data_IF_770247840101
#
_entry.id   IF_770247840101
#
_cell.length_a   1.000
_cell.length_b   1.000
_cell.length_c   1.000
_cell.angle_alpha   90.00
_cell.angle_beta   90.00
_cell.angle_gamma   90.00
#
_symmetry.space_group_name_H-M   'P 1'
#
loop_
_entity.id
_entity.type
_entity.pdbx_description
1 polymer ?
#
# COMPACT_ATOMS: atom_id res chain seq x y z
N UNK A 1 -9.01 -2.52 -1.44
CA UNK A 1 -9.11 -0.99 -1.80
C UNK A 1 -10.66 -0.70 -1.80
N UNK A 2 -11.12 -1.09 -3.01
CA UNK A 2 -12.55 -0.22 -3.25
C UNK A 2 -13.75 -0.75 -1.95
N UNK A 3 -13.61 -1.91 -1.56
CA UNK A 3 -14.51 -1.87 -0.19
C UNK A 3 -14.27 -0.65 0.74
N UNK A 4 -13.55 0.29 1.21
CA UNK A 4 -13.48 1.07 2.03
C UNK A 4 -14.87 2.33 1.29
N UNK A 5 -14.70 1.79 -0.08
CA UNK A 5 -15.95 3.15 -0.68
C UNK A 5 -17.01 2.93 0.24
N UNK A 6 -17.87 2.18 -0.08
CA UNK A 6 -19.03 1.86 0.89
C UNK A 6 -18.69 1.75 2.26
N UNK A 7 -17.85 1.60 2.95
CA UNK A 7 -17.86 1.29 4.01
C UNK A 7 -17.50 3.34 5.05
N UNK A 8 -16.83 3.92 4.14
CA UNK A 8 -16.48 5.14 4.61
C UNK A 8 -18.28 6.01 3.83
N UNK A 9 -18.57 5.67 3.00
CA UNK A 9 -20.19 6.22 2.57
C UNK A 9 -20.85 6.04 3.66
N UNK A 10 -21.11 4.62 4.54
CA UNK A 10 -22.49 4.27 5.56
C UNK A 10 -22.01 5.12 6.69
N UNK A 11 -20.40 5.47 7.00
CA UNK A 11 -20.25 5.75 8.18
C UNK A 11 -20.61 7.59 8.28
N UNK A 12 -21.02 8.22 6.75
CA UNK A 12 -21.18 9.55 6.98
C UNK A 12 -22.97 9.91 6.41
N UNK A 13 -23.76 10.48 7.24
CA UNK A 13 -25.35 9.92 6.93
C UNK A 13 -25.64 10.18 5.90
N UNK A 14 -25.30 11.73 5.20
CA UNK A 14 -25.62 12.53 4.20
C UNK A 14 -25.46 11.60 2.87
N UNK A 15 -24.16 10.95 2.94
CA UNK A 15 -23.42 10.40 2.21
C UNK A 15 -24.24 8.65 1.76
N UNK A 16 -24.26 8.11 3.28
CA UNK A 16 -24.77 6.91 3.27
C UNK A 16 -26.43 7.12 2.65
N UNK A 17 -27.18 7.83 2.58
CA UNK A 17 -28.42 8.11 1.90
C UNK A 17 -28.34 8.06 0.49
N UNK A 18 -27.46 8.72 0.03
CA UNK A 18 -27.44 9.03 -1.46
C UNK A 18 -26.65 7.36 -2.12
N UNK A 19 -26.10 7.02 -1.51
CA UNK A 19 -25.38 5.80 -1.48
C UNK A 19 -26.19 4.61 -1.63
N UNK A 20 -26.75 3.97 -0.54
CA UNK A 20 -28.22 3.63 -0.55
C UNK A 20 -29.27 3.42 -1.79
N UNK A 21 -29.59 4.61 -1.44
CA UNK A 21 -30.46 5.03 -3.01
C UNK A 21 -29.77 5.15 -3.98
N UNK A 22 -28.12 5.42 -4.49
CA UNK A 22 -28.03 4.78 -5.70
C UNK A 22 -27.58 3.36 -5.64
N UNK A 23 -27.67 2.14 -4.89
CA UNK A 23 -27.08 1.13 -4.82
C UNK A 23 -28.52 0.14 -5.15
N UNK A 24 -29.39 0.87 -4.59
CA UNK A 24 -30.83 0.69 -4.57
C UNK A 24 -31.79 0.34 -5.91
N UNK A 25 -31.73 1.62 -6.44
CA UNK A 25 -31.54 2.07 -7.97
C UNK A 25 -30.73 1.30 -9.57
N UNK A 26 -29.57 0.55 -8.97
CA UNK A 26 -28.86 -0.24 -9.50
C UNK A 26 -29.55 -1.43 -9.59
N UNK A 27 -29.26 -2.01 -8.11
CA UNK A 27 -29.95 -3.33 -8.30
C UNK A 27 -31.59 -3.67 -8.65
N UNK A 28 -32.11 -2.37 -8.90
CA UNK A 28 -33.38 -3.09 -9.84
C UNK A 28 -33.38 -2.44 -11.17
N UNK A 29 -31.93 -1.95 -11.47
CA UNK A 29 -31.56 -2.13 -12.95
C UNK A 29 -31.33 -3.29 -14.02
N UNK A 30 -30.07 -3.51 -12.76
CA UNK A 30 -29.11 -4.62 -13.41
C UNK A 30 -29.29 -5.71 -12.62
N UNK A 31 -29.95 -6.03 -11.79
CA UNK A 31 -30.70 -6.83 -11.03
C UNK A 31 -29.69 -7.45 -9.81
N UNK A 32 -28.54 -6.73 -9.82
CA UNK A 32 -27.42 -7.11 -8.53
C UNK A 32 -27.34 -5.74 -8.28
N UNK A 33 -26.31 -5.46 -7.01
CA UNK A 33 -26.34 -4.52 -6.63
C UNK A 33 -25.11 -4.00 -7.01
N UNK A 34 -24.46 -2.89 -6.35
CA UNK A 34 -22.78 -2.60 -6.33
C UNK A 34 -22.31 -3.38 -5.50
N UNK A 35 -21.48 -3.83 -5.98
CA UNK A 35 -20.76 -4.88 -4.82
C UNK A 35 -18.98 -4.25 -5.15
N UNK A 36 -18.51 -3.57 -4.28
CA UNK A 36 -17.09 -3.47 -4.34
C UNK A 36 -15.99 -4.62 -4.23
N UNK A 37 -16.15 -5.48 -3.64
CA UNK A 37 -15.31 -6.76 -3.11
C UNK A 37 -14.91 -7.35 -3.87
N UNK A 38 -15.18 -7.96 -5.05
CA UNK A 38 -15.30 -8.91 -6.25
C UNK A 38 -14.37 -7.30 -7.41
N UNK A 39 -14.58 -6.04 -7.16
CA UNK A 39 -14.09 -5.22 -8.19
C UNK A 39 -12.68 -5.02 -8.34
N UNK A 40 -12.39 -5.32 -9.34
CA UNK A 40 -10.55 -4.83 -9.92
C UNK A 40 -10.82 -2.87 -10.30
N UNK A 41 -9.84 -3.05 -10.18
CA UNK A 41 -9.21 -1.55 -9.90
C UNK A 41 -8.24 -1.02 -10.94
N UNK A 42 -8.01 -0.43 -12.18
CA UNK A 42 -6.98 -0.26 -12.91
C UNK A 42 -6.63 1.37 -12.43
N UNK A 43 -5.11 1.61 -11.95
CA UNK A 43 -4.53 2.39 -12.31
C UNK A 43 -4.54 3.33 -13.05
N UNK A 44 -4.57 4.90 -12.83
CA UNK A 44 -4.48 5.56 -13.97
C UNK A 44 -2.94 5.62 -15.02
N UNK A 45 -2.19 5.35 -14.80
CA UNK A 45 -0.88 5.18 -15.10
C UNK A 45 -0.46 3.22 -15.61
N UNK A 46 0.49 3.62 -16.61
CA UNK A 46 0.67 1.99 -16.78
C UNK A 46 2.07 2.03 -16.09
N UNK A 47 2.01 0.88 -15.67
CA UNK A 47 3.55 0.19 -14.57
C UNK A 47 4.88 0.87 -15.19
N UNK A 48 4.72 1.06 -17.15
CA UNK A 48 6.12 1.59 -16.86
C UNK A 48 5.97 3.13 -17.26
N UNK A 49 4.67 4.16 -16.96
CA UNK A 49 4.82 4.99 -16.35
C UNK A 49 5.44 5.19 -15.20
N UNK A 50 4.63 4.65 -14.62
CA UNK A 50 5.10 4.64 -12.87
C UNK A 50 6.49 4.48 -12.71
N UNK A 51 6.83 3.20 -13.39
CA UNK A 51 8.38 2.93 -13.43
C UNK A 51 9.49 4.52 -13.78
N UNK A 52 9.01 5.10 -14.85
CA UNK A 52 9.80 6.11 -15.48
C UNK A 52 9.97 7.08 -14.47
N UNK A 53 8.69 7.71 -13.58
CA UNK A 53 8.19 8.67 -12.49
C UNK A 53 9.17 8.43 -11.75
N UNK A 54 9.34 7.24 -10.67
CA UNK A 54 10.03 6.80 -9.36
C UNK A 54 11.25 6.89 -10.26
N UNK A 55 11.82 6.31 -11.21
CA UNK A 55 13.32 6.30 -11.91
C UNK A 55 13.94 8.32 -12.13
N UNK A 56 13.20 9.22 -12.43
CA UNK A 56 13.44 10.13 -12.98
C UNK A 56 13.54 10.80 -11.76
N UNK A 57 12.66 10.63 -10.56
CA UNK A 57 12.70 11.86 -9.34
C UNK A 57 14.17 10.93 -8.99
N UNK A 58 14.40 9.86 -8.80
CA UNK A 58 15.74 9.69 -7.90
C UNK A 58 16.65 10.49 -8.71
N UNK A 59 17.05 9.57 -10.21
CA UNK A 59 17.80 10.47 -11.15
C UNK A 59 18.10 12.15 -10.71
N UNK A 60 17.15 12.52 -10.89
CA UNK A 60 16.76 14.16 -10.49
C UNK A 60 17.39 14.67 -9.52
N UNK A 61 17.29 13.90 -8.35
CA UNK A 61 18.42 14.13 -7.49
C UNK A 61 20.20 13.26 -7.29
N UNK A 62 20.25 13.25 -8.33
CA UNK A 62 21.57 13.00 -8.56
C UNK A 62 22.56 11.76 -8.29
N UNK A 63 20.85 11.04 -8.22
CA UNK A 63 21.39 9.18 -7.39
C UNK A 63 21.02 8.31 -8.70
N UNK A 64 21.97 7.05 -8.68
CA UNK A 64 20.96 6.20 -9.21
C UNK A 64 19.93 5.31 -9.38
N UNK A 65 19.02 5.06 -10.06
CA UNK A 65 17.71 4.43 -9.43
C UNK A 65 17.59 2.57 -9.82
N UNK A 66 17.47 2.41 -7.98
CA UNK A 66 16.72 1.03 -8.10
C UNK A 66 15.01 1.03 -7.69
N UNK A 67 14.20 0.73 -8.72
CA UNK A 67 12.87 0.83 -8.32
C UNK A 67 12.11 -0.59 -8.85
N UNK A 68 11.41 -0.65 -7.23
CA UNK A 68 10.55 -2.13 -7.23
C UNK A 68 9.39 -1.52 -6.90
N UNK A 69 8.27 -1.68 -7.98
CA UNK A 69 6.88 -1.39 -8.29
C UNK A 69 6.38 -2.72 -7.05
N UNK A 70 5.52 -2.92 -6.35
CA UNK A 70 4.39 -3.36 -5.71
C UNK A 70 2.71 -3.34 -5.65
N UNK A 71 2.14 -3.95 -6.64
CA UNK A 71 0.91 -3.62 -6.81
C UNK A 71 0.23 -4.60 -5.69
N UNK A 72 -0.82 -4.27 -5.42
CA UNK A 72 -1.82 -5.14 -4.45
C UNK A 72 -2.16 -6.26 -5.07
N UNK A 73 -1.46 -7.42 -4.69
CA UNK A 73 -1.69 -8.90 -5.35
C UNK A 73 -1.51 -9.04 -6.47
N UNK A 74 -0.52 -8.16 -6.95
CA UNK A 74 -0.01 -8.68 -8.79
C UNK A 74 0.71 -8.38 -9.13
N UNK A 75 1.86 -9.75 -9.60
CA UNK A 75 3.05 -9.21 -10.30
C UNK A 75 2.96 -8.44 -11.66
N UNK A 76 1.46 -8.20 -12.01
CA UNK A 76 1.28 -7.90 -13.61
C UNK A 76 1.73 -7.03 -14.24
N UNK A 77 1.92 -5.75 -13.31
CA UNK A 77 2.80 -4.00 -13.85
C UNK A 77 4.61 -4.75 -13.49
N UNK A 78 5.22 -5.51 -13.16
CA UNK A 78 6.30 -6.06 -13.01
C UNK A 78 7.12 -6.70 -14.15
N UNK A 79 5.52 -7.58 -14.36
CA UNK A 79 6.31 -8.43 -15.52
C UNK A 79 6.47 -8.02 -16.92
N UNK A 80 5.16 -7.28 -17.15
CA UNK A 80 5.21 -6.31 -18.23
C UNK A 80 6.50 -5.32 -18.28
N UNK A 81 7.03 -4.91 -17.38
CA UNK A 81 8.19 -3.98 -17.31
C UNK A 81 9.50 -4.69 -17.85
N UNK A 82 9.60 -6.01 -17.50
CA UNK A 82 10.39 -6.96 -17.31
C UNK A 82 10.34 -7.27 -18.86
N UNK A 83 9.14 -7.57 -19.66
CA UNK A 83 9.25 -8.56 -21.10
C UNK A 83 8.79 -6.67 -21.91
N UNK A 84 8.51 -6.09 -21.67
CA UNK A 84 8.16 -4.64 -22.67
C UNK A 84 9.37 -3.52 -22.73
N UNK A 85 10.06 -3.39 -21.93
CA UNK A 85 11.14 -2.24 -21.58
C UNK A 85 12.68 -3.30 -21.69
N UNK A 86 12.62 -3.96 -21.58
CA UNK A 86 13.86 -5.38 -21.35
C UNK A 86 14.48 -4.65 -20.27
N UNK A 87 13.80 -4.38 -18.58
CA UNK A 87 14.43 -3.30 -17.91
C UNK A 87 14.95 -5.43 -16.76
N UNK A 88 15.74 -5.66 -17.16
CA UNK A 88 16.20 -7.15 -16.70
C UNK A 88 16.03 -6.81 -15.50
N UNK A 89 16.41 -5.65 -14.60
CA UNK A 89 17.15 -5.68 -13.13
C UNK A 89 16.07 -4.98 -12.68
N UNK A 90 14.58 -4.62 -13.16
CA UNK A 90 13.96 -4.84 -12.80
C UNK A 90 12.97 -6.18 -11.54
N UNK A 91 12.97 -5.68 -9.89
CA UNK A 91 12.90 -7.06 -9.46
C UNK A 91 11.11 -7.05 -9.55
N UNK A 92 10.96 -8.34 -9.30
CA UNK A 92 9.26 -8.77 -9.39
C UNK A 92 9.10 -8.68 -8.37
N UNK A 93 7.75 -7.93 -8.26
CA UNK A 93 7.57 -7.87 -6.72
C UNK A 93 5.90 -7.68 -5.95
N UNK A 94 5.61 -7.61 -4.93
CA UNK A 94 3.93 -7.14 -4.75
C UNK A 94 3.44 -6.75 -3.52
N UNK A 95 2.60 -6.04 -2.73
CA UNK A 95 1.99 -5.94 -1.74
C UNK A 95 0.94 -6.94 -1.69
N UNK A 96 1.81 -8.47 -0.69
CA UNK A 96 0.78 -9.21 -0.43
C UNK A 96 -0.51 -9.10 0.78
N UNK A 97 -1.66 -9.00 0.41
CA UNK A 97 -2.77 -9.06 1.85
C UNK A 97 -2.52 -9.84 2.22
N UNK A 98 -2.40 -10.34 3.34
CA UNK A 98 -2.40 -11.42 4.22
C UNK A 98 -3.22 -11.37 5.59
N UNK A 99 -4.25 -12.22 5.35
CA UNK A 99 -5.62 -12.09 6.48
C UNK A 99 -4.68 -12.84 8.03
N UNK A 100 -5.25 -12.30 8.60
CA UNK A 100 -4.94 -12.66 10.20
C UNK A 100 -5.61 -12.49 11.29
N UNK A 101 -6.08 -13.08 11.76
CA UNK A 101 -7.29 -13.94 12.69
C UNK A 101 -8.51 -13.01 12.33
N UNK A 102 -8.42 -11.46 12.93
CA UNK A 102 -10.15 -10.48 12.68
C UNK A 102 -9.53 -9.45 12.04
N UNK A 103 -8.54 -9.35 11.11
CA UNK A 103 -7.84 -8.12 10.12
C UNK A 103 -6.76 -8.86 9.15
N UNK A 104 -6.31 -7.78 8.75
CA UNK A 104 -4.83 -8.34 7.77
C UNK A 104 -4.07 -7.14 8.02
N UNK A 105 -2.81 -7.71 7.33
CA UNK A 105 -1.64 -6.89 7.51
C UNK A 105 -1.44 -6.52 5.69
N UNK A 106 -0.89 -5.78 5.20
CA UNK A 106 -0.11 -5.77 3.82
C UNK A 106 1.97 -6.12 4.12
N UNK A 107 1.84 -7.00 2.91
CA UNK A 107 3.61 -7.78 3.40
C UNK A 107 4.20 -7.31 1.48
N UNK A 108 5.08 -6.30 1.58
CA UNK A 108 6.01 -6.60 0.76
C UNK A 108 6.75 -7.52 0.60
N UNK A 109 6.65 -8.37 -0.89
CA UNK A 109 7.72 -9.03 -0.90
C UNK A 109 7.76 -9.02 -2.38
N UNK A 110 9.34 -8.49 -2.25
CA UNK A 110 10.37 -7.69 -3.25
C UNK A 110 10.81 -8.89 -3.59
N UNK A 111 12.19 -8.70 -4.87
CA UNK A 111 12.71 -9.86 -5.82
C UNK A 111 12.46 -10.78 -5.80
N UNK A 112 10.76 -11.26 -6.10
CA UNK A 112 10.69 -12.90 -6.73
C UNK A 112 11.42 -13.25 -7.27
N UNK A 113 11.88 -14.47 -7.53
CA UNK A 113 12.63 -15.19 -8.88
C UNK A 113 11.82 -15.12 -10.10
N UNK A 114 12.07 -14.54 -11.10
CA UNK A 114 11.21 -14.47 -12.27
C UNK A 114 10.19 -15.85 -12.93
N UNK A 115 11.24 -16.69 -12.53
CA UNK A 115 10.98 -18.59 -13.33
C UNK A 115 10.20 -18.93 -12.36
N UNK A 116 9.94 -18.26 -11.15
CA UNK A 116 9.21 -18.53 -10.33
C UNK A 116 7.74 -17.82 -9.65
N UNK A 117 8.00 -16.82 -10.33
CA UNK A 117 7.20 -15.51 -9.17
C UNK A 117 5.45 -15.77 -9.99
N UNK A 118 5.23 -16.21 -10.57
CA UNK A 118 4.18 -16.80 -10.89
C UNK A 118 3.56 -17.46 -10.16
N UNK A 119 3.87 -19.04 -10.16
CA UNK A 119 3.92 -20.20 -9.00
C UNK A 119 3.77 -19.22 -7.14
N UNK A 120 4.46 -19.02 -6.84
CA UNK A 120 4.50 -18.14 -5.61
C UNK A 120 4.20 -16.87 -5.51
N UNK A 121 3.38 -16.59 -6.11
CA UNK A 121 1.97 -15.14 -6.25
C UNK A 121 0.82 -16.17 -5.85
N UNK A 122 0.87 -16.90 -6.53
CA UNK A 122 -0.67 -17.96 -7.10
C UNK A 122 -0.24 -18.43 -5.14
N UNK A 123 0.15 -18.91 -5.17
CA UNK A 123 0.36 -19.91 -3.48
C UNK A 123 0.12 -18.68 -2.48
N UNK A 124 1.22 -17.69 -3.02
CA UNK A 124 0.21 -16.42 -2.08
C UNK A 124 -1.00 -16.19 -1.99
N UNK A 125 -1.50 -15.95 -2.98
CA UNK A 125 -3.18 -15.46 -3.33
C UNK A 125 -4.11 -16.36 -2.92
N UNK A 126 -3.40 -17.78 -2.82
CA UNK A 126 -4.44 -19.35 -2.33
C UNK A 126 -4.69 -18.71 -0.93
N UNK A 127 -4.16 -18.46 -0.34
CA UNK A 127 -3.86 -17.99 1.17
C UNK A 127 -5.21 -17.02 1.55
N UNK A 128 -4.45 -15.52 0.78
CA UNK A 128 -5.33 -14.67 1.01
C UNK A 128 -7.14 -14.84 0.60
N UNK A 129 -7.06 -15.36 -0.92
CA UNK A 129 -8.25 -15.68 -0.86
C UNK A 129 -9.65 -17.01 -0.78
N UNK A 130 -8.50 -17.56 0.33
CA UNK A 130 -9.18 -19.00 0.92
C UNK A 130 -10.48 -19.09 0.95
N UNK A 131 -11.04 -17.86 1.58
CA UNK A 131 -12.57 -17.95 1.93
C UNK A 131 -12.85 -18.53 3.34
N UNK A 132 -11.89 -18.77 4.08
CA UNK A 132 -11.90 -19.31 5.63
C UNK A 132 -11.92 -18.11 6.27
N UNK A 133 -13.04 -18.15 7.18
CA UNK A 133 -13.48 -17.09 8.45
C UNK A 133 -12.18 -16.86 9.15
N UNK A 134 -11.38 -17.79 9.25
CA UNK A 134 -10.38 -17.84 10.28
C UNK A 134 -9.14 -18.33 9.09
N UNK A 135 -7.97 -17.74 8.84
CA UNK A 135 -6.94 -18.12 8.10
C UNK A 135 -6.28 -19.29 8.55
N UNK A 136 -5.53 -20.23 8.16
CA UNK A 136 -4.57 -20.77 8.73
C UNK A 136 -3.27 -20.59 9.53
N UNK A 137 -3.05 -20.23 10.46
CA UNK A 137 -1.68 -19.76 10.74
C UNK A 137 -0.87 -20.66 10.65
N UNK A 138 -0.89 -21.95 10.94
CA UNK A 138 0.21 -22.53 10.12
C UNK A 138 0.53 -22.70 8.80
N UNK A 139 -0.32 -22.12 7.88
CA UNK A 139 -0.07 -22.10 6.46
C UNK A 139 0.84 -21.04 5.86
N UNK A 140 0.08 -20.32 6.82
CA UNK A 140 0.81 -18.57 7.30
C UNK A 140 2.26 -18.62 7.19
N UNK A 141 2.66 -19.52 8.19
CA UNK A 141 3.84 -19.64 8.75
C UNK A 141 4.60 -20.76 7.69
N UNK A 142 4.33 -21.54 6.99
CA UNK A 142 4.49 -22.23 5.73
C UNK A 142 5.19 -21.44 4.72
N UNK A 143 4.15 -20.46 4.23
CA UNK A 143 4.49 -19.37 3.29
C UNK A 143 5.20 -18.43 3.46
N UNK A 144 5.37 -17.92 4.67
CA UNK A 144 6.65 -17.27 5.42
C UNK A 144 7.87 -17.56 5.23
N UNK A 145 7.81 -18.82 5.32
CA UNK A 145 9.12 -19.35 5.80
C UNK A 145 9.88 -20.19 4.28
N UNK A 146 8.81 -20.65 3.24
CA UNK A 146 9.17 -20.89 1.75
C UNK A 146 9.97 -19.47 1.31
N UNK A 147 9.08 -18.06 1.57
CA UNK A 147 9.54 -16.79 0.91
C UNK A 147 11.41 -17.16 1.65
N UNK A 148 11.64 -17.03 3.10
CA UNK A 148 12.08 -16.72 3.20
C UNK A 148 13.73 -17.75 3.17
N UNK A 149 13.26 -18.93 2.76
CA UNK A 149 14.77 -19.70 1.97
C UNK A 149 14.92 -19.36 0.82
N UNK A 150 14.53 -18.30 0.10
CA UNK A 150 14.70 -17.98 -0.73
C UNK A 150 15.57 -16.52 -0.72
N UNK A 151 16.86 -16.48 -1.12
CA UNK A 151 18.09 -15.67 -0.29
C UNK A 151 17.97 -14.33 -1.12
N UNK A 152 17.46 -13.94 -2.25
CA UNK A 152 16.76 -12.65 -3.15
C UNK A 152 15.65 -12.02 -2.70
N UNK A 153 14.73 -12.47 -2.37
CA UNK A 153 13.68 -12.41 -1.55
C UNK A 153 13.82 -11.63 -0.41
N UNK A 154 13.17 -10.42 -0.20
CA UNK A 154 12.83 -9.01 0.88
C UNK A 154 11.32 -9.18 1.78
N UNK A 155 11.33 -9.17 2.52
CA UNK A 155 9.88 -9.56 2.97
C UNK A 155 9.93 -8.46 4.56
N UNK A 156 8.92 -7.50 3.31
CA UNK A 156 8.79 -6.00 4.24
C UNK A 156 7.31 -5.86 5.02
N UNK A 157 6.96 -5.69 6.28
CA UNK A 157 6.05 -4.93 6.92
C UNK A 157 5.38 -4.49 6.89
N UNK A 158 4.47 -4.06 6.08
CA UNK A 158 3.93 -2.32 5.44
C UNK A 158 3.30 -1.83 6.01
N UNK A 159 3.10 -0.14 6.15
CA UNK A 159 2.97 0.57 7.44
C UNK A 159 2.40 -0.14 8.36
N UNK A 160 3.08 -0.76 9.57
CA UNK A 160 2.40 -1.43 10.23
C UNK A 160 1.63 -0.76 11.03
N UNK A 161 1.87 0.12 11.65
CA UNK A 161 0.89 1.35 12.75
C UNK A 161 0.07 1.85 12.48
N UNK A 162 -0.55 1.47 11.19
CA UNK A 162 -1.83 1.85 10.15
C UNK A 162 -3.12 0.30 10.67
N UNK A 163 -4.17 0.71 10.93
CA UNK A 163 -5.50 0.20 10.94
C UNK A 163 -6.32 0.22 10.17
N UNK A 164 -5.64 -0.70 9.36
CA UNK A 164 -6.28 -0.55 8.28
C UNK A 164 -7.88 -1.26 7.82
N UNK A 165 -8.06 -1.79 8.73
CA UNK A 165 -9.76 -2.40 8.96
C UNK A 165 -10.06 -1.80 9.65
N UNK A 166 -9.90 -0.55 10.41
CA UNK A 166 -10.22 0.43 11.41
C UNK A 166 -10.52 -0.78 12.87
N UNK A 167 -10.44 -1.49 13.17
CA UNK A 167 -10.79 -2.50 14.36
C UNK A 167 -10.73 -1.23 15.31
N UNK A 168 -10.09 -0.55 15.62
CA UNK A 168 -9.85 0.42 16.67
C UNK A 168 -8.30 0.29 17.07
N UNK A 169 -7.73 1.56 17.39
CA UNK A 169 -5.93 1.34 17.50
C UNK A 169 -5.55 0.14 18.85
N UNK A 170 -6.58 -0.13 20.03
CA UNK A 170 -6.38 -1.15 20.95
C UNK A 170 -6.26 -2.91 20.35
N UNK A 171 -7.77 -2.49 19.80
CA UNK A 171 -7.45 -3.97 18.87
C UNK A 171 -6.12 -4.24 17.85
N UNK A 172 -5.63 -3.16 17.33
CA UNK A 172 -4.73 -3.69 15.98
C UNK A 172 -3.49 -3.37 16.58
N UNK A 173 -3.01 -2.27 18.21
CA UNK A 173 -1.95 -3.36 18.81
C UNK A 173 -2.10 -4.38 19.01
N UNK A 174 -3.38 -5.28 19.81
CA UNK A 174 -3.10 -6.57 20.37
C UNK A 174 -3.06 -7.53 18.56
N UNK A 175 -2.95 -7.10 17.76
CA UNK A 175 -2.97 -8.07 16.43
C UNK A 175 -1.71 -7.80 15.92
N UNK A 176 -1.15 -6.93 15.93
CA UNK A 176 0.12 -6.36 15.18
C UNK A 176 0.98 -7.33 16.24
N UNK A 177 0.93 -7.22 17.78
CA UNK A 177 1.61 -7.92 18.41
C UNK A 177 2.44 -9.41 18.09
N UNK A 178 0.83 -10.21 18.01
CA UNK A 178 0.32 -11.14 17.67
C UNK A 178 1.08 -11.74 16.70
N UNK A 179 0.43 -11.16 15.51
CA UNK A 179 1.14 -10.92 14.02
C UNK A 179 3.56 -11.16 14.49
N UNK A 180 3.85 -10.35 14.84
CA UNK A 180 4.95 -9.94 15.06
C UNK A 180 5.48 -11.56 16.09
N UNK A 181 4.88 -11.65 17.04
CA UNK A 181 5.50 -12.78 17.74
C UNK A 181 5.41 -14.17 17.04
N UNK A 182 4.30 -14.40 16.37
CA UNK A 182 4.42 -15.61 15.32
C UNK A 182 4.85 -15.87 14.25
N UNK A 183 5.34 -14.19 13.35
CA UNK A 183 5.68 -13.96 11.91
C UNK A 183 7.17 -13.30 11.85
N UNK A 184 7.57 -12.11 12.96
CA UNK A 184 8.56 -11.51 13.10
C UNK A 184 9.97 -12.12 12.73
N UNK A 185 10.19 -13.24 13.00
CA UNK A 185 11.46 -13.91 12.83
C UNK A 185 11.77 -13.52 10.75
N UNK A 186 10.21 -13.74 10.08
CA UNK A 186 10.42 -13.96 8.62
C UNK A 186 10.42 -12.43 8.15
N UNK A 187 10.10 -11.71 8.94
CA UNK A 187 9.96 -10.05 8.49
C UNK A 187 11.99 -9.40 8.19
N UNK A 188 12.22 -9.24 6.87
CA UNK A 188 13.07 -8.52 6.75
C UNK A 188 13.67 -6.99 7.15
N UNK A 189 12.42 -6.44 7.23
CA UNK A 189 12.01 -4.46 7.39
C UNK A 189 10.75 -4.29 8.20
N UNK A 190 10.82 -3.54 8.64
CA UNK A 190 9.65 -2.47 8.67
C UNK A 190 9.57 -1.56 7.70
N UNK A 191 8.54 -0.80 7.08
CA UNK A 191 8.23 -0.42 5.73
C UNK A 191 8.22 1.51 7.13
N UNK A 192 8.70 2.44 6.70
CA UNK A 192 8.21 3.62 6.91
C UNK A 192 7.65 4.49 5.47
N UNK A 193 6.65 4.69 5.19
CA UNK A 193 5.90 5.03 4.48
C UNK A 193 5.40 6.51 4.01
N UNK A 194 5.63 6.69 2.47
CA UNK A 194 5.45 8.19 2.49
C UNK A 194 3.76 8.77 2.52
N UNK A 195 2.89 8.05 2.91
CA UNK A 195 1.38 8.15 2.97
C UNK A 195 0.97 8.35 4.33
N UNK A 196 2.05 8.13 5.11
CA UNK A 196 1.83 8.33 6.50
C UNK A 196 2.54 9.88 6.75
N UNK A 197 2.13 9.77 8.57
CA UNK A 197 2.99 11.25 9.62
C UNK A 197 4.30 10.63 9.81
N UNK A 198 5.00 12.49 10.16
CA UNK A 198 5.94 11.98 10.51
C UNK A 198 5.98 11.14 12.05
N UNK A 199 5.34 11.31 12.94
CA UNK A 199 5.15 10.38 14.03
C UNK A 199 4.90 9.19 14.05
N UNK A 200 4.13 8.84 13.13
CA UNK A 200 3.91 8.00 12.88
C UNK A 200 5.08 6.74 12.25
N UNK A 201 5.93 7.19 11.29
CA UNK A 201 7.11 6.91 10.65
C UNK A 201 8.07 6.79 11.76
N UNK A 202 8.44 7.81 12.66
CA UNK A 202 9.10 7.54 13.67
C UNK A 202 8.83 6.32 15.13
N UNK A 203 7.88 6.50 15.09
CA UNK A 203 7.10 5.03 16.14
C UNK A 203 7.49 4.19 15.28
N UNK A 204 7.23 3.97 13.77
CA UNK A 204 8.44 2.27 13.10
C UNK A 204 9.73 2.26 13.19
N UNK A 205 10.18 3.41 13.16
CA UNK A 205 11.80 3.01 13.51
C UNK A 205 12.30 2.78 14.94
N UNK A 206 11.26 3.47 15.39
CA UNK A 206 11.62 2.99 16.89
C UNK A 206 11.51 1.41 17.34
N UNK A 207 10.74 0.80 17.05
CA UNK A 207 9.44 -0.46 16.82
C UNK A 207 10.81 -1.49 16.07
N UNK A 208 11.36 -0.65 15.01
CA UNK A 208 12.36 -1.37 13.74
C UNK A 208 13.61 -1.78 15.19
N UNK A 209 14.08 -0.39 15.54
CA UNK A 209 15.43 -0.37 16.36
C UNK A 209 15.20 -1.43 18.14
N UNK A 210 14.06 -1.75 18.37
CA UNK A 210 13.84 -2.59 19.72
C UNK A 210 13.45 -3.92 19.00
N UNK A 211 13.28 -4.20 17.79
CA UNK A 211 13.36 -5.31 17.51
C UNK A 211 14.38 -5.91 16.80
N UNK A 212 15.31 -5.06 16.13
CA UNK A 212 16.36 -5.26 15.48
C UNK A 212 16.96 -5.75 14.49
N UNK A 213 15.54 -5.08 13.48
CA UNK A 213 15.47 -5.51 12.06
C UNK A 213 15.64 -4.30 11.82
N UNK A 214 15.78 -3.80 10.28
CA UNK A 214 16.02 -2.35 9.54
C UNK A 214 14.51 -2.09 8.94
N UNK A 215 14.64 -0.94 8.43
CA UNK A 215 13.32 -0.22 7.97
C UNK A 215 14.22 -0.50 6.47
N UNK A 216 12.70 -0.10 5.56
CA UNK A 216 12.58 0.09 4.29
C UNK A 216 11.84 0.92 3.79
N UNK A 217 11.19 1.50 2.91
CA UNK A 217 10.57 2.54 2.50
C UNK A 217 9.72 2.25 1.72
N UNK A 218 8.38 2.58 1.78
CA UNK A 218 7.47 2.13 0.55
C UNK A 218 6.35 3.69 0.42
N UNK A 219 6.28 3.44 -1.28
CA UNK A 219 5.19 5.37 -1.19
C UNK A 219 3.70 5.04 -0.74
N UNK A 220 3.11 3.55 -0.76
CA UNK A 220 1.61 2.99 -0.99
C UNK A 220 0.90 4.24 -1.75
N UNK A 221 1.31 4.45 -2.49
CA UNK A 221 1.28 5.63 -3.79
C UNK A 221 0.47 5.11 -5.05
N UNK A 222 -1.03 5.64 -5.01
CA UNK A 222 -2.45 5.17 -5.61
C UNK A 222 -2.31 6.36 -6.84
N UNK A 223 -1.75 7.57 -7.14
CA UNK A 223 -1.74 8.72 -7.93
C UNK A 223 -0.59 8.68 -8.82
N UNK A 224 -0.69 9.92 -9.25
CA UNK A 224 0.48 10.07 -10.48
C UNK A 224 1.84 10.63 -10.02
N UNK A 225 1.87 10.84 -8.73
CA UNK A 225 3.03 11.00 -8.04
C UNK A 225 4.41 10.16 -7.66
N UNK A 226 5.52 10.26 -7.52
CA UNK A 226 6.61 9.70 -7.48
C UNK A 226 6.12 9.13 -5.66
N UNK A 227 7.68 8.84 -5.53
CA UNK A 227 7.20 8.13 -3.34
C UNK A 227 7.66 9.47 -3.07
N UNK A 228 7.70 9.48 -1.60
CA UNK A 228 8.38 10.64 -1.01
C UNK A 228 9.10 10.41 -0.26
N UNK A 229 9.14 9.20 0.18
CA UNK A 229 10.51 8.48 1.22
C UNK A 229 11.39 7.51 0.01
N UNK A 230 12.63 7.27 0.36
CA UNK A 230 13.41 6.76 -0.62
C UNK A 230 14.18 6.12 0.60
N UNK A 231 14.97 4.87 0.00
CA UNK A 231 15.86 4.10 0.71
C UNK A 231 17.46 4.64 0.08
N UNK A 232 18.40 5.07 0.68
CA UNK A 232 20.12 5.00 -0.15
C UNK A 232 20.57 4.26 0.33
N UNK A 233 21.17 3.76 -0.60
CA UNK A 233 22.44 2.63 -0.34
C UNK A 233 23.61 2.76 -1.23
N UNK A 234 24.20 1.75 -0.91
CA UNK A 234 25.83 1.94 -2.01
C UNK A 234 25.54 0.60 -3.09
N UNK A 235 24.93 -0.58 -2.73
CA UNK A 235 24.04 -1.36 -3.68
C UNK A 235 23.89 -0.32 -5.47
N UNK A 236 24.12 -1.81 -6.43
CA UNK A 236 23.74 -1.23 -7.96
C UNK A 236 23.03 -2.20 -8.85
N UNK A 237 22.51 -3.04 -7.63
CA UNK A 237 21.33 -4.38 -8.07
C UNK A 237 20.21 -4.37 -6.83
N UNK A 238 18.87 -4.69 -7.13
CA UNK A 238 18.33 -4.83 -6.01
C UNK A 238 18.61 -5.93 -5.00
N UNK A 239 19.47 -7.42 -5.74
CA UNK A 239 20.26 -8.29 -5.19
C UNK A 239 20.87 -8.15 -3.96
N UNK A 240 21.66 -7.07 -4.70
CA UNK A 240 22.77 -6.39 -3.76
C UNK A 240 21.84 -5.62 -2.43
N UNK A 241 21.06 -4.57 -2.64
CA UNK A 241 20.01 -4.44 -1.54
C UNK A 241 19.72 -5.22 -0.82
N UNK A 242 18.95 -6.22 -1.41
CA UNK A 242 18.48 -7.62 -0.50
C UNK A 242 19.28 -7.61 0.60
N UNK A 243 20.25 -8.25 0.14
CA UNK A 243 21.90 -8.80 1.04
C UNK A 243 21.78 -7.59 1.95
N UNK A 244 21.95 -6.08 2.03
CA UNK A 244 22.27 -5.32 2.87
C UNK A 244 21.26 -4.81 3.70
N UNK A 245 20.22 -5.31 3.68
CA UNK A 245 19.01 -5.42 4.45
C UNK A 245 19.17 -6.71 5.30
N UNK A 246 18.83 -7.54 4.60
CA UNK A 246 18.36 -8.99 5.02
C UNK A 246 19.79 -9.71 6.42
N UNK A 247 20.99 -9.36 5.21
CA UNK A 247 22.13 -9.62 6.11
C UNK A 247 23.37 -8.84 6.55
N UNK A 248 23.29 -7.39 6.48
CA UNK A 248 24.21 -6.53 7.08
C UNK A 248 23.20 -5.52 8.30
N UNK A 249 21.96 -6.17 8.02
CA UNK A 249 20.91 -4.93 9.20
C UNK A 249 21.07 -3.36 8.75
N UNK A 250 21.91 -3.31 7.73
CA UNK A 250 21.89 -1.87 7.11
C UNK A 250 20.82 -1.11 6.74
N UNK A 251 20.09 -0.05 7.08
CA UNK A 251 19.28 0.94 6.08
C UNK A 251 19.43 1.92 6.25
N UNK A 252 19.55 3.07 5.47
CA UNK A 252 19.53 4.83 5.20
C UNK A 252 18.59 4.95 4.86
N UNK A 253 17.81 5.91 5.02
CA UNK A 253 16.59 6.85 4.21
C UNK A 253 16.68 8.28 4.25
N UNK A 254 16.55 8.49 3.01
CA UNK A 254 15.65 10.09 2.81
C UNK A 254 14.71 10.56 2.51
N UNK A 255 14.05 11.39 3.25
CA UNK A 255 12.88 11.89 3.38
C UNK A 255 12.71 13.44 1.70
N UNK A 256 12.04 12.82 0.88
CA UNK A 256 12.53 13.71 0.00
C UNK A 256 11.06 15.17 0.10
N UNK A 257 11.34 16.16 -0.56
CA UNK A 257 10.96 17.51 -0.03
C UNK A 257 9.25 18.01 0.61
N UNK A 258 8.68 16.77 -0.69
CA UNK A 258 6.98 16.57 -0.71
C UNK A 258 6.71 16.05 0.37
N UNK A 259 7.42 15.29 0.78
CA UNK A 259 7.18 14.41 2.05
C UNK A 259 6.97 15.12 3.56
N UNK A 260 7.75 17.02 3.70
CA UNK A 260 7.30 18.02 4.20
C UNK A 260 6.12 18.44 4.60
N UNK A 261 5.41 18.27 3.04
CA UNK A 261 3.99 19.13 3.04
C UNK A 261 2.89 17.93 4.04
N UNK A 262 2.03 18.69 4.43
CA UNK A 262 0.89 18.13 5.34
C UNK A 262 0.13 16.85 4.63
N UNK A 263 0.26 16.10 5.34
CA UNK A 263 0.15 14.13 4.91
C UNK A 263 -1.56 14.66 4.15
N UNK A 264 -2.78 15.34 4.65
CA UNK A 264 -3.77 15.57 4.11
C UNK A 264 -3.96 16.15 3.19
N UNK A 265 -3.15 17.14 2.83
CA UNK A 265 -2.66 17.59 1.84
C UNK A 265 -2.47 17.02 0.33
N UNK A 266 -1.11 15.84 0.85
CA UNK A 266 -0.86 14.80 -0.30
C UNK A 266 -1.76 13.78 -0.46
N UNK A 267 -2.49 12.82 0.44
CA UNK A 267 -4.11 11.89 0.43
C UNK A 267 -5.06 12.72 -0.46
N UNK A 268 -5.05 13.70 -0.37
CA UNK A 268 -6.37 14.62 -1.01
C UNK A 268 -5.76 15.14 -2.57
N UNK A 269 -4.19 15.49 -3.11
CA UNK A 269 -3.57 15.18 -3.62
C UNK A 269 -3.68 13.98 -4.84
N UNK A 270 -3.77 12.76 -3.83
CA UNK A 270 -3.66 11.59 -4.63
C UNK A 270 -5.15 11.11 -5.07
N UNK A 271 -6.18 11.10 -4.32
CA UNK A 271 -7.09 10.99 -4.32
C UNK A 271 -7.91 11.74 -5.80
N UNK A 272 -7.72 12.88 -5.76
CA UNK A 272 -7.83 13.68 -7.04
C UNK A 272 -7.24 13.20 -7.97
N UNK A 273 -6.34 12.74 -8.29
CA UNK A 273 -5.51 12.36 -9.17
C UNK A 273 -5.84 10.69 -9.46
N UNK A 274 -6.39 10.19 -8.32
CA UNK A 274 -7.03 8.82 -8.86
C UNK A 274 -8.32 9.05 -9.76
N UNK A 275 -8.99 10.26 -9.25
CA UNK A 275 -10.57 10.72 -10.16
C UNK A 275 -10.37 11.42 -11.08
N UNK A 276 -9.37 12.01 -11.30
CA UNK A 276 -9.07 12.97 -12.73
C UNK A 276 -9.23 12.30 -13.74
N UNK A 277 -9.83 13.10 -14.82
CA UNK A 277 -9.70 12.82 -16.34
C UNK A 277 -8.33 13.08 -16.86
N UNK A 278 -7.70 12.03 -17.46
CA UNK A 278 -6.61 12.28 -18.29
C UNK A 278 -6.95 12.07 -19.72
N UNK A 279 -7.02 13.11 -20.44
CA UNK A 279 -7.34 13.08 -21.85
C UNK A 279 -6.04 12.35 -22.19
N UNK A 280 -4.91 12.30 -22.38
CA UNK A 280 -3.48 12.06 -22.71
C UNK A 280 -3.49 10.64 -22.61
N UNK A 281 -4.58 9.73 -21.88
CA UNK A 281 -3.75 8.27 -21.72
C UNK A 281 -4.34 7.61 -22.68
N UNK A 282 -4.50 6.58 -22.63
CA UNK A 282 -4.82 5.35 -23.86
C UNK A 282 -6.91 5.51 -23.36
N UNK A 283 -7.23 5.14 -23.99
CA UNK A 283 -9.00 4.19 -24.27
C UNK A 283 -8.57 3.51 -22.84
N UNK A 284 -9.60 3.84 -21.83
CA UNK A 284 -10.38 2.83 -21.13
C UNK A 284 -9.13 3.04 -19.83
N UNK A 285 -8.57 3.99 -19.87
CA UNK A 285 -7.68 4.62 -18.67
C UNK A 285 -7.77 6.42 -18.61
N UNK A 286 -8.70 6.53 -19.22
CA UNK A 286 -8.59 8.69 -19.49
C UNK A 286 -9.71 8.65 -18.04
N UNK A 287 -10.77 7.95 -17.90
CA UNK A 287 -11.63 8.27 -17.29
C UNK A 287 -12.04 7.39 -15.77
N UNK A 288 -11.81 7.85 -14.52
CA UNK A 288 -12.10 6.75 -12.87
C UNK A 288 -13.01 5.93 -13.48
N UNK A 289 -13.80 5.86 -13.68
CA UNK A 289 -15.54 4.87 -14.11
C UNK A 289 -15.16 3.73 -15.15
N UNK A 290 -14.14 3.92 -15.94
CA UNK A 290 -13.57 3.32 -16.82
C UNK A 290 -12.14 2.21 -16.45
N UNK A 291 -11.90 3.20 -15.31
CA UNK A 291 -10.90 2.11 -14.73
C UNK A 291 -11.11 1.13 -13.59
N UNK A 292 -12.73 1.23 -13.08
CA UNK A 292 -13.47 0.52 -12.00
C UNK A 292 -13.74 -0.79 -12.94
N UNK A 293 -13.83 -1.99 -12.94
CA UNK A 293 -14.15 -3.04 -13.51
C UNK A 293 -15.26 -4.34 -12.00
N UNK A 294 -16.11 -4.77 -12.53
CA UNK A 294 -16.49 -5.14 -11.19
C UNK A 294 -17.98 -6.51 -12.24
N UNK A 295 -18.11 -7.88 -11.97
CA UNK A 295 -18.88 -8.36 -12.42
C UNK A 295 -20.40 -8.21 -11.50
N UNK A 296 -21.63 -7.78 -12.65
CA UNK A 296 -22.68 -8.04 -12.62
C UNK A 296 -23.45 -9.52 -11.93
N UNK A 297 -22.54 -10.45 -12.15
CA UNK A 297 -23.33 -11.49 -12.20
C UNK A 297 -24.22 -12.41 -13.59
N UNK A 298 -23.93 -11.30 -14.59
CA UNK A 298 -24.83 -12.34 -15.73
C UNK A 298 -24.15 -12.66 -16.62
N UNK A 299 -22.66 -13.61 -16.57
CA UNK A 299 -21.93 -13.82 -17.03
C UNK A 299 -21.27 -13.19 -17.81
N UNK A 300 -21.23 -12.23 -17.92
CA UNK A 300 -20.99 -11.26 -18.93
C UNK A 300 -19.46 -10.76 -18.73
N UNK A 301 -18.83 -11.33 -17.01
CA UNK A 301 -17.50 -10.91 -16.71
C UNK A 301 -17.31 -9.37 -16.42
N UNK A 302 -15.84 -9.14 -15.81
CA UNK A 302 -15.54 -7.96 -15.34
C UNK A 302 -15.77 -7.04 -16.65
N UNK A 303 -16.51 -5.81 -16.51
CA UNK A 303 -16.80 -4.68 -17.29
C UNK A 303 -16.59 -3.29 -16.56
N UNK A 304 -16.51 -2.57 -17.19
CA UNK A 304 -16.07 -0.80 -17.05
C UNK A 304 -17.55 -0.49 -15.98
N UNK A 305 -17.34 0.62 -14.86
CA UNK A 305 -18.61 0.95 -14.66
C UNK A 305 -19.59 1.74 -15.42
N UNK A 306 -18.57 2.05 -16.52
CA UNK A 306 -19.39 2.92 -17.55
C UNK A 306 -19.87 2.12 -18.30
N UNK A 307 -20.18 0.65 -18.23
CA UNK A 307 -20.85 0.23 -19.61
C UNK A 307 -22.18 0.18 -18.58
N UNK A 308 -22.34 0.10 -17.04
CA UNK A 308 -23.58 -0.67 -16.63
C UNK A 308 -23.94 1.16 -16.30
N UNK A 309 -24.16 2.07 -16.56
CA UNK A 309 -25.35 3.21 -16.85
C UNK A 309 -23.92 4.70 -16.08
N UNK A 310 -22.73 4.72 -15.42
CA UNK A 310 -22.66 5.59 -15.00
C UNK A 310 -21.34 6.32 -16.31
N UNK A 311 -21.98 6.23 -17.79
CA UNK A 311 -21.50 6.59 -18.65
C UNK A 311 -21.05 8.89 -18.76
N UNK A 312 -21.38 9.37 -17.28
CA UNK A 312 -21.08 10.35 -17.18
C UNK A 312 -20.27 10.61 -15.88
N UNK A 313 -19.72 9.45 -15.57
CA UNK A 313 -18.87 9.87 -14.01
C UNK A 313 -19.91 9.16 -12.80
N UNK A 314 -21.00 8.77 -12.74
CA UNK A 314 -21.85 8.71 -12.09
C UNK A 314 -22.93 9.77 -11.95
N UNK A 315 -23.74 10.10 -10.51
CA UNK A 315 -24.47 10.70 -9.71
C UNK A 315 -24.12 11.94 -9.83
N UNK A 316 -24.86 12.89 -9.61
CA UNK A 316 -24.66 14.31 -9.44
C UNK A 316 -23.85 14.77 -8.90
N UNK A 317 -24.20 14.50 -7.73
CA UNK A 317 -23.63 14.67 -6.33
C UNK A 317 -22.42 14.15 -6.03
N UNK A 318 -22.11 12.97 -6.56
CA UNK A 318 -20.82 11.99 -6.66
C UNK A 318 -19.59 13.00 -7.39
N UNK A 319 -20.15 13.41 -8.72
CA UNK A 319 -19.63 14.80 -9.71
C UNK A 319 -19.38 15.72 -8.79
N UNK A 320 -20.28 16.79 -8.02
CA UNK A 320 -19.56 17.69 -6.84
C UNK A 320 -18.56 17.04 -5.43
N UNK A 321 -19.17 15.66 -5.57
CA UNK A 321 -17.86 15.29 -4.56
C UNK A 321 -16.27 15.15 -4.76
N UNK A 322 -16.62 14.21 -6.18
CA UNK A 322 -14.81 14.54 -6.87
C UNK A 322 -14.38 16.08 -7.04
N UNK A 323 -14.98 16.86 -7.44
CA UNK A 323 -14.84 18.46 -8.06
C UNK A 323 -14.09 18.47 -6.59
N UNK A 324 -15.32 18.67 -5.82
CA UNK A 324 -14.42 19.36 -4.23
C UNK A 324 -13.01 18.70 -3.76
N UNK A 325 -12.94 17.39 -3.46
CA UNK A 325 -11.74 16.62 -3.86
C UNK A 325 -10.47 17.36 -4.29
N UNK A 326 -11.05 17.37 -5.85
CA UNK A 326 -10.17 18.13 -6.75
C UNK A 326 -9.24 19.53 -6.06
N UNK A 327 -10.44 20.26 -5.59
CA UNK A 327 -10.05 21.23 -5.26
C UNK A 327 -9.39 21.72 -3.83
N UNK A 328 -9.81 20.53 -3.24
CA UNK A 328 -8.97 20.64 -1.59
C UNK A 328 -7.69 20.11 -1.76
N UNK A 329 -7.72 19.24 -3.18
CA UNK A 329 -5.90 18.17 -2.85
C UNK A 329 -4.92 19.40 -3.23
N UNK A 330 -5.74 20.81 -3.98
CA UNK A 330 -4.83 21.86 -5.10
C UNK A 330 -3.68 22.16 -4.24
N UNK A 331 -2.72 22.94 -4.91
CA UNK A 331 -1.77 23.44 -4.40
C UNK A 331 -2.09 24.78 -2.93
N UNK A 332 -3.60 25.08 -3.63
CA UNK A 332 -3.83 26.65 -3.12
C UNK A 332 -4.24 26.43 -1.88
N UNK A 333 -4.63 24.95 -1.48
CA UNK A 333 -5.08 24.72 -0.08
C UNK A 333 -3.99 24.19 1.40
N UNK A 334 -3.07 24.06 0.38
CA UNK A 334 -1.90 23.52 1.48
C UNK A 334 -1.33 24.42 2.61
N UNK A 335 -1.69 25.64 2.46
CA UNK A 335 -1.31 26.64 3.94
C UNK A 335 -2.74 26.72 4.68
N UNK A 336 -3.47 26.16 4.33
CA UNK A 336 -4.81 25.35 5.38
C UNK A 336 -4.69 24.17 5.82
N UNK A 337 -4.36 23.48 5.67
CA UNK A 337 -3.78 22.23 5.86
C UNK A 337 -2.31 22.56 6.86
N UNK A 338 -1.54 23.43 6.22
CA UNK A 338 -0.25 23.61 7.24
C UNK A 338 -0.45 24.57 8.37
N UNK A 339 -1.56 25.09 8.43
CA UNK A 339 -2.18 25.81 9.92
C UNK A 339 -2.91 24.99 10.91
N UNK A 340 -3.62 23.30 10.36
CA UNK A 340 -3.76 22.89 11.17
C UNK A 340 -3.45 21.51 11.35
N UNK A 341 -1.70 21.17 11.14
CA UNK A 341 -1.00 20.32 11.12
C UNK A 341 -0.49 20.37 12.51
N UNK A 342 -0.50 19.04 13.59
CA UNK A 342 0.08 19.32 14.96
C UNK A 342 1.47 19.26 14.75
N UNK A 343 1.69 19.93 15.61
CA UNK A 343 3.08 19.79 15.71
C UNK A 343 4.07 18.28 15.71
N UNK A 344 3.53 17.45 16.55
CA UNK A 344 3.91 16.33 16.23
C UNK A 344 4.52 15.80 14.53
N UNK A 345 3.68 16.34 14.07
CA UNK A 345 3.46 15.53 12.64
C UNK A 345 4.19 15.96 11.60
N UNK A 346 4.99 17.81 12.08
CA UNK A 346 5.89 18.20 11.17
C UNK A 346 7.42 17.25 11.33
N UNK A 347 7.88 17.24 10.16
CA UNK A 347 9.34 16.85 10.01
C UNK A 347 10.36 17.97 10.33
N UNK A 348 11.18 16.90 12.26
CA UNK A 348 12.18 18.31 12.56
C UNK A 348 13.12 18.42 11.60
N UNK A 349 13.79 19.87 11.74
CA UNK A 349 15.03 20.28 10.95
C UNK A 349 16.19 19.26 11.00
N UNK A 350 16.22 19.11 12.30
CA UNK A 350 16.95 17.44 12.96
C UNK A 350 16.31 16.10 13.37
N UNK A 351 16.04 15.43 12.77
CA UNK A 351 15.20 14.62 13.08
C UNK A 351 15.52 13.39 14.78
N UNK A 352 17.09 13.90 14.57
CA UNK A 352 17.26 13.39 15.64
C UNK A 352 16.74 13.58 16.96
N UNK A 353 16.15 15.00 17.43
CA UNK A 353 15.57 15.79 18.25
C UNK A 353 14.58 15.22 18.89
N UNK A 354 13.84 14.13 18.58
CA UNK A 354 12.72 14.09 18.55
C UNK A 354 12.36 12.92 19.41
N UNK A 355 11.83 12.78 20.85
CA UNK A 355 11.46 11.73 21.52
C UNK A 355 9.39 11.59 21.00
N UNK A 356 9.72 9.92 21.05
CA UNK A 356 8.29 9.41 20.70
C UNK A 356 7.66 8.83 21.55
N UNK A 357 6.63 8.76 22.13
CA UNK A 357 6.11 7.71 23.47
C UNK A 357 5.21 6.65 22.50
N UNK A 358 6.15 5.42 22.63
CA UNK A 358 5.83 4.43 21.62
C UNK A 358 4.67 3.36 22.80
N UNK A 359 3.67 3.21 22.30
CA UNK A 359 3.02 1.91 23.73
C UNK A 359 3.63 0.82 23.39
N UNK A 360 4.21 -0.06 24.11
CA UNK A 360 4.60 -1.48 24.74
C UNK A 360 5.29 -1.84 23.97
N UNK A 361 6.67 -1.40 23.34
CA UNK A 361 7.42 -1.83 22.58
C UNK A 361 7.87 -3.60 23.21
N UNK A 362 8.37 -3.17 24.19
CA UNK A 362 8.61 -4.35 24.96
C UNK A 362 8.05 -5.81 24.57
N UNK A 363 6.32 -5.44 24.74
CA UNK A 363 5.62 -6.64 23.93
C UNK A 363 5.09 -6.58 23.34
N UNK A 364 5.51 -5.84 21.87
CA UNK A 364 5.52 -6.04 20.84
C UNK A 364 6.80 -6.89 20.28
N UNK A 365 8.13 -6.66 20.96
CA UNK A 365 9.43 -7.81 20.71
C UNK A 365 8.96 -9.35 20.63
N UNK A 366 9.64 -10.15 19.86
CA UNK A 366 9.73 -11.46 19.88
C UNK A 366 10.33 -11.30 21.10
N UNK A 367 9.48 -12.21 22.36
CA UNK A 367 10.15 -12.68 23.60
C UNK A 367 11.07 -13.27 22.84
N UNK A 368 12.82 -12.70 23.29
CA UNK A 368 13.76 -13.50 22.57
C UNK A 368 13.57 -15.02 23.41
N UNK A 369 14.29 -16.06 22.46
CA UNK A 369 13.98 -17.23 22.86
C UNK A 369 14.94 -17.63 24.52
N UNK A 370 14.16 -17.29 25.39
CA UNK A 370 14.36 -17.20 26.81
C UNK A 370 15.44 -18.52 27.15
N UNK A 371 16.74 -18.15 27.53
CA UNK A 371 17.75 -19.45 27.48
C UNK A 371 16.99 -20.75 28.43
N UNK A 372 15.99 -20.83 28.94
CA UNK A 372 15.64 -21.44 29.53
C UNK A 372 15.40 -23.07 28.77
N UNK A 373 15.51 -23.16 27.97
CA UNK A 373 15.45 -24.49 27.26
C UNK A 373 16.50 -25.36 27.30
N UNK A 374 17.93 -25.40 28.11
CA UNK A 374 18.56 -26.20 28.48
C UNK A 374 18.73 -26.45 30.13
N UNK A 375 17.88 -26.75 30.88
CA UNK A 375 18.66 -27.90 31.88
C UNK A 375 17.42 -29.36 31.71
#
# INVERSE_FOLDING_TARGET
MLDFVPHYAEKLPVIAYYWRKERDKYQKKEGKGIDFSTAYWSPPMTAEAVYDIEKAQIEGAGLEAIVSLSDHDSIDGNMRISEDLGVTHAPVSLEWTVPFEYGFFHVGVHNLPKDRAVDLTKDLLAYTFSGDEKPSNARLTELFAMLNEIPQVLVILNHPLWDIEMVGPERHEVLLKHFIREHGKWIHALEINGFRTWSENKAVIEMAEALGIPIATGGDRHGCKPNTVINLTNSRTFDEFVEEIRVEKRSEVVLMPEYKQPLHSRQLQSFSEILKFYPEFRDGRQRWFDRVFFDIGKGAGLNPLSAYGWKKGGPTWLRWAIWTLGFLGSPKMRPFFELARKQRDRVPKDAAETKFEIPNLEEIAPKSLSSDAVS
#
